data_IF_225362397032
#
_entry.id   IF_225362397032
#
_cell.length_a   1.000
_cell.length_b   1.000
_cell.length_c   1.000
_cell.angle_alpha   90.00
_cell.angle_beta   90.00
_cell.angle_gamma   90.00
#
_symmetry.space_group_name_H-M   'P 1'
#
loop_
_entity.id
_entity.type
_entity.pdbx_description
1 polymer ?
#
# COMPACT_ATOMS: atom_id res chain seq x y z
N UNK A 1 88.58 11.40 -67.11
CA UNK A 1 88.84 12.63 -65.79
C UNK A 1 88.24 11.92 -65.00
N UNK A 2 87.70 10.84 -63.94
CA UNK A 2 87.59 10.75 -62.81
C UNK A 2 87.13 11.58 -61.47
N UNK A 3 86.59 12.46 -61.21
CA UNK A 3 86.46 12.68 -59.56
C UNK A 3 84.52 13.52 -59.11
N UNK A 4 83.97 12.75 -58.94
CA UNK A 4 82.60 13.53 -58.36
C UNK A 4 82.00 12.78 -58.23
N UNK A 5 81.67 11.17 -57.29
CA UNK A 5 80.91 10.18 -57.04
C UNK A 5 80.39 9.93 -55.31
N UNK A 6 81.35 10.38 -54.57
CA UNK A 6 81.96 9.91 -52.97
C UNK A 6 80.91 10.92 -52.21
N UNK A 7 80.55 11.80 -52.37
CA UNK A 7 79.71 12.84 -51.30
C UNK A 7 78.35 12.56 -50.85
N UNK A 8 78.05 11.97 -52.01
CA UNK A 8 76.58 12.02 -52.18
C UNK A 8 75.90 10.94 -50.65
N UNK A 9 76.72 9.95 -50.31
CA UNK A 9 76.46 8.60 -49.64
C UNK A 9 76.40 9.20 -48.26
N UNK A 10 77.42 9.76 -47.65
CA UNK A 10 77.33 10.31 -46.34
C UNK A 10 76.10 10.72 -45.44
N UNK A 11 75.51 11.60 -46.52
CA UNK A 11 74.65 12.57 -45.94
C UNK A 11 72.89 11.70 -45.74
N UNK A 12 72.75 10.83 -46.56
CA UNK A 12 71.52 9.59 -46.32
C UNK A 12 71.56 9.19 -45.31
N UNK A 13 72.97 8.25 -44.91
CA UNK A 13 72.91 7.16 -43.64
C UNK A 13 73.01 8.43 -42.37
N UNK A 14 72.97 9.26 -42.47
CA UNK A 14 72.91 10.17 -40.61
C UNK A 14 71.82 10.06 -40.59
N UNK A 15 71.01 10.97 -41.80
CA UNK A 15 69.23 11.12 -41.59
C UNK A 15 68.66 9.65 -41.64
N UNK A 16 69.06 8.37 -42.05
CA UNK A 16 68.54 7.31 -41.67
C UNK A 16 68.41 7.08 -40.33
N UNK A 17 69.60 7.14 -39.74
CA UNK A 17 70.19 6.72 -37.79
C UNK A 17 69.36 7.76 -37.24
N UNK A 18 69.42 9.14 -37.72
CA UNK A 18 68.52 10.02 -36.48
C UNK A 18 66.93 9.78 -36.52
N UNK A 19 66.37 9.42 -37.56
CA UNK A 19 64.93 8.88 -37.56
C UNK A 19 64.93 7.33 -36.91
N UNK A 20 65.89 6.49 -36.84
CA UNK A 20 65.57 4.99 -36.56
C UNK A 20 65.89 5.49 -34.79
N UNK A 21 66.75 6.85 -34.27
CA UNK A 21 67.04 7.08 -32.99
C UNK A 21 65.61 7.95 -32.51
N UNK A 22 64.93 8.48 -32.90
CA UNK A 22 63.75 9.35 -33.49
C UNK A 22 62.42 7.89 -32.98
N UNK A 23 62.23 7.29 -33.78
CA UNK A 23 60.85 6.25 -33.83
C UNK A 23 61.24 5.29 -32.49
N UNK A 24 62.42 4.98 -31.99
CA UNK A 24 62.99 3.85 -30.86
C UNK A 24 62.47 4.60 -29.66
N UNK A 25 62.73 6.27 -29.42
CA UNK A 25 62.19 7.00 -28.39
C UNK A 25 60.48 7.05 -28.23
N UNK A 26 60.00 7.18 -29.20
CA UNK A 26 58.42 7.53 -29.70
C UNK A 26 58.04 6.06 -29.04
N UNK A 27 58.84 5.03 -29.27
CA UNK A 27 57.92 3.17 -29.40
C UNK A 27 58.34 3.59 -27.70
N UNK A 28 59.28 3.47 -26.94
CA UNK A 28 59.57 3.55 -25.57
C UNK A 28 58.45 4.72 -24.51
N UNK A 29 58.66 5.49 -25.56
CA UNK A 29 57.10 6.53 -24.62
C UNK A 29 56.38 6.16 -24.94
N UNK A 30 55.74 5.02 -26.36
CA UNK A 30 54.22 4.63 -26.54
C UNK A 30 54.35 3.27 -25.44
N UNK A 31 54.81 2.59 -25.04
CA UNK A 31 55.31 1.89 -24.38
C UNK A 31 55.15 1.97 -22.57
N UNK A 32 55.74 3.02 -22.29
CA UNK A 32 55.63 3.32 -20.81
C UNK A 32 53.90 3.63 -20.77
N UNK A 33 53.23 5.32 -21.19
CA UNK A 33 52.11 5.00 -21.27
C UNK A 33 51.27 4.26 -20.92
N UNK A 34 51.22 2.87 -22.06
CA UNK A 34 50.26 2.10 -21.89
C UNK A 34 50.67 1.23 -20.83
N UNK A 35 51.93 1.21 -20.15
CA UNK A 35 52.12 0.28 -18.92
C UNK A 35 51.56 1.35 -17.70
N UNK A 36 51.52 2.67 -18.02
CA UNK A 36 50.77 3.50 -16.80
C UNK A 36 49.66 3.49 -16.64
N UNK A 37 48.82 3.40 -18.03
CA UNK A 37 47.43 2.91 -18.25
C UNK A 37 47.33 1.65 -17.54
N UNK A 38 47.47 0.97 -17.24
CA UNK A 38 47.19 -0.40 -17.14
C UNK A 38 47.76 -0.84 -15.53
N UNK A 39 48.24 -0.41 -15.12
CA UNK A 39 48.85 0.35 -13.35
C UNK A 39 47.61 0.54 -12.95
N UNK A 40 47.24 2.36 -13.60
CA UNK A 40 46.17 2.80 -12.54
C UNK A 40 44.54 2.32 -12.73
N UNK A 41 44.37 1.35 -14.02
CA UNK A 41 43.26 0.26 -14.67
C UNK A 41 43.25 -0.68 -13.17
N UNK A 42 44.03 -0.99 -12.84
CA UNK A 42 44.19 -2.13 -11.94
C UNK A 42 43.86 -1.30 -10.76
N UNK A 43 44.81 -0.48 -10.30
CA UNK A 43 44.59 -0.04 -8.62
C UNK A 43 42.62 0.53 -8.78
N UNK A 44 42.13 0.92 -9.85
CA UNK A 44 40.52 1.16 -10.13
C UNK A 44 39.49 0.01 -9.53
N UNK A 45 40.02 -1.17 -10.23
CA UNK A 45 39.27 -2.28 -9.82
C UNK A 45 39.59 -2.89 -8.87
N UNK A 46 40.90 -2.81 -8.05
CA UNK A 46 41.05 -3.53 -6.51
C UNK A 46 40.07 -2.44 -5.42
N UNK A 47 39.57 -1.57 -5.50
CA UNK A 47 39.33 -0.33 -4.72
C UNK A 47 37.49 -0.75 -4.58
N UNK A 48 37.02 -1.50 -6.09
CA UNK A 48 35.99 -1.93 -6.24
C UNK A 48 35.41 -2.98 -5.66
N UNK A 49 36.41 -4.17 -5.27
CA UNK A 49 36.16 -5.09 -4.48
C UNK A 49 35.96 -5.40 -2.68
N UNK A 50 36.02 -4.61 -1.77
CA UNK A 50 35.76 -4.19 -0.48
C UNK A 50 34.66 -3.92 -0.62
N UNK A 51 33.23 -3.39 -0.99
CA UNK A 51 32.13 -3.41 -0.48
C UNK A 51 31.61 -5.08 -0.59
N UNK A 52 31.94 -5.39 0.30
CA UNK A 52 31.03 -6.76 1.11
C UNK A 52 29.99 -5.95 0.63
N UNK A 53 28.45 -6.84 0.08
CA UNK A 53 27.15 -6.50 -0.30
C UNK A 53 27.34 -7.07 1.10
N UNK A 54 26.64 -6.03 2.25
CA UNK A 54 26.13 -5.98 3.77
C UNK A 54 25.22 -6.82 3.14
N UNK A 55 25.15 -7.66 3.40
CA UNK A 55 24.07 -9.09 2.79
C UNK A 55 22.97 -8.25 3.64
N UNK A 56 21.54 -7.73 3.28
CA UNK A 56 20.76 -6.82 4.17
C UNK A 56 20.16 -8.16 4.61
N UNK A 57 20.07 -8.02 6.14
CA UNK A 57 19.72 -8.80 6.96
C UNK A 57 18.07 -8.97 6.57
N UNK A 58 17.80 -9.74 6.16
CA UNK A 58 16.00 -9.55 5.82
C UNK A 58 15.36 -9.71 7.02
N UNK A 59 14.95 -8.84 7.89
CA UNK A 59 13.87 -8.64 8.75
C UNK A 59 12.50 -9.84 8.69
N UNK A 60 12.86 -10.87 9.50
CA UNK A 60 11.63 -11.88 8.98
C UNK A 60 10.62 -11.95 10.59
N UNK A 61 9.46 -11.67 10.78
CA UNK A 61 8.84 -11.56 11.65
C UNK A 61 7.23 -13.27 11.49
N UNK A 62 7.54 -13.53 12.25
CA UNK A 62 6.72 -14.99 12.12
C UNK A 62 5.64 -15.00 13.04
N UNK A 63 4.47 -15.43 13.20
CA UNK A 63 3.17 -15.41 13.50
C UNK A 63 2.11 -14.18 13.08
N UNK A 64 2.62 -13.34 11.97
CA UNK A 64 1.81 -12.03 11.64
C UNK A 64 0.45 -13.15 11.13
N UNK A 65 -0.28 -12.15 11.61
CA UNK A 65 -1.94 -12.53 10.96
C UNK A 65 -2.30 -11.23 9.95
N UNK A 66 -2.53 -11.87 8.39
CA UNK A 66 -2.98 -11.03 7.44
C UNK A 66 -3.87 -10.88 7.60
N UNK A 67 -4.99 -10.02 7.83
CA UNK A 67 -6.59 -9.73 8.19
C UNK A 67 -7.13 -9.72 7.16
N UNK A 68 -6.83 -8.97 6.03
CA UNK A 68 -7.35 -8.60 4.36
C UNK A 68 -6.18 -8.14 3.62
N UNK A 69 -6.85 -8.14 2.39
CA UNK A 69 -5.99 -7.30 1.74
C UNK A 69 -4.79 -7.64 0.52
N UNK A 70 -4.26 -8.74 1.32
CA UNK A 70 -3.22 -9.90 -0.35
C UNK A 70 -4.35 -10.63 -1.17
N UNK A 71 -4.25 -10.75 -2.28
CA UNK A 71 -4.53 -11.87 -3.15
C UNK A 71 -4.14 -13.13 -2.80
N UNK A 72 -5.24 -14.11 -3.21
CA UNK A 72 -4.74 -15.45 -2.88
C UNK A 72 -4.54 -15.55 -1.22
N UNK A 73 -4.73 -14.73 -0.38
CA UNK A 73 -4.77 -15.66 1.12
C UNK A 73 -5.85 -14.90 1.40
N UNK A 74 -6.12 -15.87 2.29
CA UNK A 74 -7.54 -16.23 3.40
C UNK A 74 -7.33 -14.94 4.13
N UNK A 75 -8.58 -14.09 4.15
CA UNK A 75 -8.61 -13.16 5.58
C UNK A 75 -8.30 -14.07 7.02
N UNK A 76 -7.26 -13.03 7.89
CA UNK A 76 -6.93 -13.82 9.07
C UNK A 76 -6.12 -14.78 9.09
N UNK A 77 -5.70 -15.22 7.99
CA UNK A 77 -4.73 -16.28 7.73
C UNK A 77 -3.39 -15.96 8.46
N UNK A 78 -2.57 -16.83 9.23
CA UNK A 78 -1.34 -16.80 10.13
C UNK A 78 -0.04 -16.86 8.87
N UNK A 79 1.06 -16.32 9.05
CA UNK A 79 2.22 -16.58 8.67
C UNK A 79 3.56 -15.93 8.77
N UNK A 80 4.21 -15.72 7.68
CA UNK A 80 5.63 -14.97 8.34
C UNK A 80 5.60 -13.30 6.93
N UNK A 81 5.74 -12.69 7.63
CA UNK A 81 6.23 -11.18 7.08
C UNK A 81 7.78 -11.01 6.98
N UNK A 82 8.29 -10.97 5.86
CA UNK A 82 9.61 -10.43 5.47
C UNK A 82 10.30 -9.07 4.97
N UNK A 83 11.00 -8.44 5.22
CA UNK A 83 11.24 -7.32 4.82
C UNK A 83 12.20 -7.65 3.74
N UNK A 84 12.11 -7.48 2.62
CA UNK A 84 13.11 -7.81 1.49
C UNK A 84 13.77 -7.00 0.71
N UNK A 85 15.12 -7.03 0.27
CA UNK A 85 15.62 -5.39 -0.36
C UNK A 85 14.80 -4.45 -1.01
N UNK A 86 13.53 -5.18 -1.74
CA UNK A 86 12.96 -4.55 -2.93
C UNK A 86 11.44 -4.55 -2.17
N UNK A 87 11.01 -4.55 -1.02
CA UNK A 87 9.65 -4.69 -0.34
C UNK A 87 9.30 -5.86 0.40
N UNK A 88 7.79 -5.86 0.90
CA UNK A 88 7.69 -7.14 2.24
C UNK A 88 7.24 -8.35 1.11
N UNK A 89 7.38 -9.46 1.79
CA UNK A 89 7.01 -10.53 1.39
C UNK A 89 6.16 -11.22 2.36
N UNK A 90 4.60 -11.93 2.25
CA UNK A 90 4.28 -12.37 3.24
C UNK A 90 3.94 -13.82 2.35
N UNK A 91 4.50 -14.87 3.57
CA UNK A 91 4.52 -16.20 3.48
C UNK A 91 3.61 -16.75 4.46
N UNK A 92 2.67 -17.96 3.76
CA UNK A 92 1.93 -18.95 4.23
C UNK A 92 1.46 -19.83 3.69
N UNK A 93 2.21 -21.00 4.20
CA UNK A 93 2.00 -22.41 3.73
C UNK A 93 2.68 -22.09 2.19
N UNK A 94 2.09 -22.78 1.57
CA UNK A 94 2.65 -22.78 -0.22
C UNK A 94 2.45 -21.23 -0.75
N UNK A 95 1.41 -20.05 -0.27
CA UNK A 95 1.22 -18.99 -0.96
C UNK A 95 2.08 -18.25 -0.52
N UNK A 96 2.58 -17.30 -0.85
CA UNK A 96 3.86 -16.09 -1.11
C UNK A 96 3.07 -14.81 -1.87
N UNK A 97 3.24 -13.71 -0.86
CA UNK A 97 2.81 -12.46 -1.97
C UNK A 97 3.85 -11.62 -1.43
N UNK A 98 4.47 -10.68 -2.50
CA UNK A 98 5.39 -9.90 -2.56
C UNK A 98 4.59 -8.43 -2.82
N UNK A 99 4.91 -7.73 -2.55
CA UNK A 99 4.43 -5.59 -2.26
C UNK A 99 5.90 -5.37 -2.17
N UNK A 100 5.84 -4.70 -3.56
CA UNK A 100 7.30 -3.66 -3.93
C UNK A 100 7.28 -2.63 -3.23
N UNK A 101 8.41 -2.53 -2.85
CA UNK A 101 8.28 -1.27 -2.17
C UNK A 101 8.20 0.20 -2.89
N UNK A 102 8.19 0.21 -4.41
CA UNK A 102 8.05 1.28 -5.07
C UNK A 102 6.55 0.94 -5.67
N UNK A 103 5.96 0.09 -5.32
CA UNK A 103 4.52 0.22 -5.29
C UNK A 103 3.42 0.85 -4.01
N UNK A 104 4.17 1.08 -3.07
CA UNK A 104 3.58 1.61 -1.93
C UNK A 104 3.15 2.87 -1.96
N UNK A 105 2.13 3.47 -1.71
CA UNK A 105 1.27 4.94 -1.49
C UNK A 105 1.73 5.57 -0.02
N UNK A 106 1.26 4.18 0.72
CA UNK A 106 1.32 4.88 2.31
C UNK A 106 1.61 3.71 3.21
N UNK A 107 1.98 4.02 4.24
CA UNK A 107 2.16 3.21 5.73
C UNK A 107 1.53 3.61 6.78
N UNK A 108 0.76 3.28 7.28
CA UNK A 108 0.01 3.37 8.92
C UNK A 108 -0.10 2.43 9.84
N UNK A 109 0.54 3.01 11.15
CA UNK A 109 0.47 1.86 12.34
C UNK A 109 -0.27 2.08 13.01
N UNK A 110 -1.03 1.00 13.93
CA UNK A 110 -2.29 0.79 14.93
C UNK A 110 -2.20 2.07 16.02
N UNK A 111 -1.27 2.83 16.28
CA UNK A 111 -0.67 3.82 16.49
C UNK A 111 -1.47 5.48 15.96
N UNK A 112 -1.16 5.29 14.71
CA UNK A 112 -1.24 6.61 13.79
C UNK A 112 -2.76 6.12 13.32
N UNK A 113 -3.30 5.42 12.92
CA UNK A 113 -5.19 4.90 13.44
C UNK A 113 -5.88 5.24 13.90
N UNK A 114 -4.80 5.35 15.35
CA UNK A 114 -5.79 5.69 16.68
C UNK A 114 -5.40 7.24 16.97
N UNK A 115 -4.79 8.00 16.42
CA UNK A 115 -4.60 9.47 16.62
C UNK A 115 -5.30 10.33 15.55
N UNK A 116 -5.77 9.28 14.22
CA UNK A 116 -6.90 10.10 13.60
C UNK A 116 -8.64 9.90 13.75
N UNK A 117 -8.60 8.80 14.79
CA UNK A 117 -9.72 9.11 16.16
C UNK A 117 -9.97 9.67 17.61
N UNK A 118 -8.79 10.42 17.52
CA UNK A 118 -8.78 10.92 18.57
C UNK A 118 -8.86 12.51 18.79
N UNK A 119 -9.30 12.64 18.17
CA UNK A 119 -10.36 14.31 18.40
C UNK A 119 -11.46 13.99 19.23
N UNK A 120 -12.21 15.51 19.59
CA UNK A 120 -13.11 15.18 20.51
C UNK A 120 -14.18 13.86 21.12
N UNK A 121 -14.29 13.00 19.82
CA UNK A 121 -14.94 11.70 20.44
C UNK A 121 -14.39 10.32 20.43
N UNK A 122 -12.68 10.50 20.87
CA UNK A 122 -11.72 9.78 21.53
C UNK A 122 -11.92 10.31 22.59
N UNK A 123 -11.93 11.15 23.12
CA UNK A 123 -11.66 11.78 24.54
C UNK A 123 -13.36 11.47 25.33
N UNK A 124 -14.20 11.44 24.50
CA UNK A 124 -15.55 11.24 25.11
C UNK A 124 -15.73 9.66 26.05
N UNK A 125 -14.83 8.90 24.93
CA UNK A 125 -15.08 7.12 25.34
C UNK A 125 -13.57 7.34 26.51
N UNK A 126 -12.79 8.00 26.60
CA UNK A 126 -11.99 7.87 27.93
C UNK A 126 -12.74 8.27 29.56
N UNK A 127 -13.53 9.47 28.83
CA UNK A 127 -14.39 9.43 30.32
C UNK A 127 -15.79 8.60 30.77
N UNK A 128 -16.26 7.81 29.96
CA UNK A 128 -17.65 6.90 30.34
C UNK A 128 -17.26 5.94 30.92
N UNK A 129 -16.10 5.48 32.11
CA UNK A 129 -16.09 4.56 32.37
C UNK A 129 -16.39 4.55 34.18
N UNK A 130 -17.23 4.87 34.66
CA UNK A 130 -17.98 4.85 36.25
C UNK A 130 -17.62 3.43 36.51
N UNK A 131 -17.17 3.47 37.96
CA UNK A 131 -16.93 2.19 38.81
C UNK A 131 -16.04 0.80 37.91
N UNK A 132 -14.92 0.41 38.31
CA UNK A 132 -14.09 -0.65 39.41
C UNK A 132 -13.56 -1.93 38.48
N UNK A 133 -14.17 -2.34 37.30
CA UNK A 133 -13.76 -3.34 36.06
C UNK A 133 -12.87 -3.66 35.27
N UNK A 134 -11.87 -2.53 35.75
CA UNK A 134 -10.52 -2.17 34.86
C UNK A 134 -9.04 -3.34 35.43
N UNK A 135 -9.81 -3.78 36.40
CA UNK A 135 -8.35 -4.90 37.03
C UNK A 135 -8.19 -6.14 36.29
N UNK A 136 -9.74 -6.41 35.98
CA UNK A 136 -9.82 -8.20 35.79
C UNK A 136 -9.45 -8.43 34.18
N UNK A 137 -9.76 -7.53 33.19
CA UNK A 137 -9.80 -7.60 31.77
C UNK A 137 -8.17 -7.83 31.17
N UNK A 138 -7.15 -6.57 32.17
CA UNK A 138 -5.72 -6.73 31.65
C UNK A 138 -5.17 -7.38 31.89
N UNK A 139 -5.51 -9.17 32.52
CA UNK A 139 -4.85 -9.97 32.16
C UNK A 139 -5.25 -11.25 31.15
N UNK A 140 -5.22 -10.96 30.13
CA UNK A 140 -5.65 -11.65 29.24
C UNK A 140 -5.07 -10.64 27.54
N UNK A 141 -5.20 -9.54 27.93
CA UNK A 141 -4.71 -8.65 26.75
C UNK A 141 -4.05 -8.60 25.67
N UNK A 142 -3.57 -9.40 25.15
CA UNK A 142 -1.89 -8.93 24.07
C UNK A 142 -2.13 -7.73 23.55
N UNK A 143 -0.86 -6.88 24.28
CA UNK A 143 -0.75 -5.91 22.90
C UNK A 143 -0.74 -6.59 21.68
N UNK A 144 -1.22 -6.01 20.61
CA UNK A 144 -0.34 -5.97 19.82
C UNK A 144 -0.41 -5.13 18.70
N UNK A 145 -0.05 -4.60 17.36
CA UNK A 145 0.42 -3.71 16.58
C UNK A 145 -0.06 -3.71 14.99
N UNK A 146 -0.99 -3.17 14.50
CA UNK A 146 -1.30 -3.22 13.55
C UNK A 146 -0.92 -2.49 12.49
N UNK A 147 -0.30 -3.09 11.49
CA UNK A 147 0.52 -1.78 10.11
C UNK A 147 -0.47 -2.61 8.97
N UNK A 148 -1.09 -1.09 8.43
CA UNK A 148 -1.82 -1.35 7.33
C UNK A 148 -0.55 -0.29 6.02
N UNK A 149 -1.05 -1.47 5.02
CA UNK A 149 -0.21 -0.56 3.88
C UNK A 149 -1.10 -0.80 2.61
N UNK A 150 -1.21 0.18 1.90
CA UNK A 150 -1.47 0.86 0.74
C UNK A 150 -0.57 0.80 -0.12
N UNK A 151 -1.07 -0.03 -1.20
CA UNK A 151 -0.03 0.02 -2.61
C UNK A 151 -1.09 -0.23 -3.71
N UNK A 152 -0.51 -0.08 -5.23
CA UNK A 152 -0.71 -0.46 -6.42
C UNK A 152 -0.56 -1.33 -6.97
N UNK A 153 -1.14 -2.38 -7.62
CA UNK A 153 -0.23 -3.33 -8.56
C UNK A 153 0.07 -3.08 -9.96
N UNK A 154 0.60 -3.65 -11.02
CA UNK A 154 1.28 -3.30 -12.09
C UNK A 154 0.23 -2.63 -13.01
N UNK A 155 -1.25 -3.13 -12.49
CA UNK A 155 -2.38 -2.07 -13.90
C UNK A 155 -2.69 -1.26 -12.95
N UNK A 156 -1.79 -0.04 -11.86
CA UNK A 156 -2.68 0.56 -11.37
C UNK A 156 -3.74 0.57 -10.36
N UNK A 157 -4.04 -0.83 -9.96
CA UNK A 157 -5.13 -1.33 -9.19
C UNK A 157 -4.69 -0.93 -7.73
N UNK A 158 -5.81 -0.51 -7.07
CA UNK A 158 -5.39 0.12 -5.62
C UNK A 158 -5.99 -1.02 -4.68
N UNK A 159 -4.94 -1.22 -3.70
CA UNK A 159 -4.81 -2.42 -2.76
C UNK A 159 -4.46 -1.76 -1.76
N UNK A 160 -5.09 -2.34 -0.43
CA UNK A 160 -4.62 -2.26 1.02
C UNK A 160 -4.60 -3.53 1.67
N UNK A 161 -3.53 -3.33 2.74
CA UNK A 161 -4.07 -4.61 3.22
C UNK A 161 -3.17 -4.52 4.78
N UNK A 162 -3.49 -5.25 5.73
CA UNK A 162 -3.75 -5.14 7.24
C UNK A 162 -2.96 -6.47 7.85
N UNK A 163 -2.21 -5.93 7.80
CA UNK A 163 -1.30 -6.91 9.16
C UNK A 163 -1.44 -6.53 10.95
N UNK A 164 -1.74 -7.94 11.28
CA UNK A 164 -1.61 -7.84 12.99
C UNK A 164 -0.23 -8.53 13.43
N UNK A 165 0.45 -7.93 14.25
CA UNK A 165 2.18 -8.36 14.63
C UNK A 165 2.25 -8.18 16.13
N UNK A 166 3.52 -8.70 16.88
CA UNK A 166 3.55 -8.41 17.90
C UNK A 166 4.07 -6.31 18.22
N UNK A 167 4.11 -5.99 19.23
CA UNK A 167 4.04 -4.79 19.94
C UNK A 167 5.55 -4.47 19.13
N UNK A 168 5.53 -3.61 19.16
CA UNK A 168 7.24 -2.85 18.37
C UNK A 168 7.79 -2.88 16.97
N UNK A 169 6.92 -4.48 16.63
CA UNK A 169 7.23 -4.42 15.03
C UNK A 169 6.49 -3.72 14.05
N UNK A 170 5.58 -3.01 14.20
CA UNK A 170 4.59 -2.41 12.92
C UNK A 170 5.84 -0.82 12.64
N UNK A 171 6.21 -0.15 13.41
CA UNK A 171 7.04 1.00 13.47
C UNK A 171 7.94 0.73 12.78
N UNK A 172 8.82 -0.45 13.70
CA UNK A 172 10.18 -0.94 12.43
C UNK A 172 9.89 -1.08 11.64
N UNK A 173 8.91 -2.36 10.83
CA UNK A 173 8.93 -2.41 9.75
C UNK A 173 8.77 -0.64 8.41
N UNK A 174 8.11 -0.43 9.30
CA UNK A 174 7.30 0.91 8.42
C UNK A 174 8.60 2.17 8.50
N UNK A 175 9.56 2.34 9.64
CA UNK A 175 10.64 2.85 9.16
C UNK A 175 11.82 2.41 8.30
N UNK A 176 12.10 1.18 7.98
CA UNK A 176 12.82 0.08 7.31
C UNK A 176 12.11 0.59 5.86
N UNK A 177 11.04 0.11 5.42
CA UNK A 177 10.16 0.16 4.49
C UNK A 177 10.30 2.14 3.76
N UNK A 178 10.06 3.19 4.35
CA UNK A 178 10.80 4.60 4.12
C UNK A 178 12.21 4.42 4.21
N UNK A 179 12.88 4.03 4.25
CA UNK A 179 14.21 3.76 4.32
C UNK A 179 14.52 3.30 3.20
N UNK A 180 14.08 2.21 2.20
CA UNK A 180 13.89 1.53 1.54
C UNK A 180 13.41 2.29 0.02
N UNK A 181 12.48 3.52 -0.01
CA UNK A 181 11.93 4.50 -0.70
C UNK A 181 10.57 4.24 -0.56
N UNK A 182 9.60 3.50 0.15
CA UNK A 182 8.33 3.57 0.31
C UNK A 182 7.61 4.93 0.63
N UNK A 183 6.72 5.34 -0.26
CA UNK A 183 6.18 6.37 0.14
C UNK A 183 5.23 6.74 1.26
N UNK A 184 5.30 7.60 2.14
CA UNK A 184 3.78 7.89 3.22
C UNK A 184 3.46 9.26 2.95
N UNK A 185 2.46 9.24 3.49
CA UNK A 185 1.76 10.87 3.27
C UNK A 185 2.20 11.24 4.44
N UNK A 186 2.58 12.56 4.56
CA UNK A 186 2.30 13.44 5.90
C UNK A 186 1.20 14.21 5.69
N UNK A 187 0.44 13.25 6.93
CA UNK A 187 -0.71 13.77 7.34
C UNK A 187 -0.62 15.25 8.12
N UNK A 188 -1.02 16.33 7.85
CA UNK A 188 -0.67 16.97 8.23
C UNK A 188 -1.99 17.64 9.12
N UNK A 189 -1.97 17.87 10.46
CA UNK A 189 -2.60 17.51 11.44
C UNK A 189 -3.88 18.36 11.51
N UNK A 190 -4.81 17.77 11.10
CA UNK A 190 -5.76 18.45 10.76
C UNK A 190 -7.06 19.79 11.77
N UNK A 191 -7.26 20.72 11.72
CA UNK A 191 -7.40 21.66 12.58
C UNK A 191 -8.69 20.77 12.97
N UNK A 192 -8.91 21.25 14.56
CA UNK A 192 -10.09 20.71 15.41
C UNK A 192 -11.31 21.02 14.67
N UNK A 193 -12.60 20.07 14.37
CA UNK A 193 -13.87 20.44 13.80
C UNK A 193 -14.22 20.69 15.14
N UNK A 194 -15.04 22.23 14.97
CA UNK A 194 -16.71 22.54 15.30
C UNK A 194 -17.79 22.32 15.03
N UNK A 195 -18.15 21.47 16.15
CA UNK A 195 -19.58 20.81 15.40
C UNK A 195 -20.31 21.31 15.16
N UNK A 196 -21.26 21.40 14.47
CA UNK A 196 -22.11 21.97 13.95
C UNK A 196 -23.67 21.20 13.69
N UNK A 197 -24.48 21.13 14.47
CA UNK A 197 -25.69 20.74 14.32
C UNK A 197 -26.70 19.78 12.71
N UNK A 198 -26.18 18.47 12.67
CA UNK A 198 -26.72 18.57 11.13
C UNK A 198 -28.69 18.67 11.12
N UNK A 199 -29.06 19.30 10.53
CA UNK A 199 -30.28 18.93 10.46
C UNK A 199 -31.10 17.62 9.78
N UNK A 200 -32.39 17.57 9.96
CA UNK A 200 -32.68 16.27 9.60
C UNK A 200 -33.14 15.98 8.33
N UNK A 201 -32.57 14.59 7.82
CA UNK A 201 -32.52 14.51 6.11
C UNK A 201 -34.44 14.35 5.75
N UNK A 202 -34.86 15.62 4.65
CA UNK A 202 -35.72 15.18 4.13
C UNK A 202 -36.31 13.94 3.61
N UNK A 203 -37.31 14.08 3.72
CA UNK A 203 -38.09 12.11 2.91
C UNK A 203 -37.58 12.07 1.71
N UNK A 204 -36.96 11.21 1.12
CA UNK A 204 -36.47 11.26 -0.16
C UNK A 204 -37.72 10.37 -0.94
N UNK A 205 -37.98 10.68 -2.28
CA UNK A 205 -38.85 10.27 -3.04
C UNK A 205 -39.34 8.59 -2.61
N UNK A 206 -40.22 8.18 -3.26
CA UNK A 206 -40.97 6.63 -2.94
C UNK A 206 -40.33 5.86 -4.04
N UNK A 207 -40.00 4.68 -3.66
CA UNK A 207 -39.36 3.45 -4.48
C UNK A 207 -39.83 3.29 -5.72
N UNK A 208 -39.55 3.53 -6.82
CA UNK A 208 -39.91 3.10 -8.09
C UNK A 208 -39.24 1.58 -8.12
N UNK A 209 -39.99 0.66 -8.71
CA UNK A 209 -39.77 -0.37 -9.25
C UNK A 209 -38.69 -0.56 -10.18
N UNK A 210 -37.62 -0.68 -9.40
CA UNK A 210 -36.19 -1.13 -9.95
C UNK A 210 -36.52 -1.89 -11.21
N UNK A 211 -36.20 -1.13 -12.74
CA UNK A 211 -35.35 -1.90 -13.90
C UNK A 211 -34.39 -2.42 -13.25
N UNK A 212 -34.05 -4.03 -13.48
CA UNK A 212 -32.64 -4.60 -13.24
C UNK A 212 -31.89 -4.01 -14.29
N UNK A 213 -30.77 -3.61 -13.79
CA UNK A 213 -29.45 -2.75 -14.45
C UNK A 213 -28.89 -4.33 -14.32
N UNK A 214 -27.89 -3.58 -16.48
CA UNK A 214 -27.07 -5.05 -16.68
C UNK A 214 -25.62 -3.90 -17.05
N UNK A 215 -24.61 -4.80 -16.62
CA UNK A 215 -23.22 -4.59 -16.95
C UNK A 215 -22.42 -5.66 -16.86
N UNK A 216 -21.24 -5.69 -17.67
CA UNK A 216 -20.54 -6.65 -17.88
C UNK A 216 -19.42 -6.55 -16.93
N UNK A 217 -19.41 -5.52 -16.38
CA UNK A 217 -18.02 -5.13 -15.16
C UNK A 217 -18.11 -4.07 -14.28
N UNK A 218 -17.53 -4.00 -13.19
CA UNK A 218 -17.99 -2.93 -11.76
C UNK A 218 -16.88 -2.72 -11.74
N UNK A 219 -16.30 -1.41 -11.29
CA UNK A 219 -14.81 -0.52 -10.85
C UNK A 219 -15.71 0.05 -9.54
N UNK A 220 -14.74 -0.56 -7.89
CA UNK A 220 -14.76 0.31 -7.16
C UNK A 220 -13.80 1.40 -6.83
N UNK A 221 -14.87 2.27 -6.74
CA UNK A 221 -13.44 3.68 -6.65
C UNK A 221 -13.22 3.84 -4.91
N UNK A 222 -12.21 4.13 -5.02
CA UNK A 222 -11.84 4.57 -3.57
C UNK A 222 -12.41 6.19 -3.45
N UNK A 223 -12.67 6.11 -2.50
CA UNK A 223 -13.54 7.31 -1.60
C UNK A 223 -12.56 7.51 -0.24
N UNK A 224 -12.09 8.98 -0.17
CA UNK A 224 -11.73 10.00 0.68
C UNK A 224 -12.85 10.21 1.60
N UNK A 225 -13.21 9.75 2.42
CA UNK A 225 -13.93 10.32 3.78
C UNK A 225 -13.73 12.04 3.89
N UNK A 226 -14.77 13.05 4.12
CA UNK A 226 -14.85 14.22 3.91
C UNK A 226 -14.29 14.71 5.13
N UNK A 227 -13.42 15.67 5.38
CA UNK A 227 -12.35 16.20 6.49
C UNK A 227 -13.54 16.02 7.97
N UNK A 228 -14.84 15.95 7.59
CA UNK A 228 -15.56 16.19 9.18
C UNK A 228 -15.21 14.44 9.47
N UNK A 229 -15.45 13.47 9.03
CA UNK A 229 -15.78 12.26 9.20
C UNK A 229 -14.13 11.39 9.41
N UNK A 230 -13.75 11.15 10.67
CA UNK A 230 -12.77 10.77 11.42
C UNK A 230 -12.99 9.30 10.98
N UNK A 231 -12.41 8.66 10.15
CA UNK A 231 -12.68 6.91 10.17
C UNK A 231 -10.88 6.67 9.95
N UNK A 232 -11.14 5.39 10.60
CA UNK A 232 -9.71 4.73 11.37
C UNK A 232 -9.18 4.30 9.29
N UNK A 233 -8.05 4.22 9.43
CA UNK A 233 -7.47 3.69 7.98
C UNK A 233 -7.42 2.16 8.27
N UNK A 234 -7.36 1.45 9.07
CA UNK A 234 -7.50 -0.04 8.78
C UNK A 234 -9.29 -0.12 8.82
N UNK A 235 -10.10 0.63 9.17
CA UNK A 235 -11.42 0.30 8.84
C UNK A 235 -11.95 0.92 7.01
N UNK A 236 -11.32 1.86 7.24
CA UNK A 236 -11.21 2.07 5.08
C UNK A 236 -10.71 1.48 4.44
N UNK A 237 -9.59 0.79 4.97
CA UNK A 237 -8.72 -0.65 4.09
C UNK A 237 -9.97 -1.70 3.91
N UNK A 238 -10.33 -2.17 5.25
CA UNK A 238 -11.38 -3.33 5.42
C UNK A 238 -12.22 -2.83 4.44
N UNK A 239 -12.81 -2.10 4.74
CA UNK A 239 -14.36 -1.81 4.16
C UNK A 239 -14.09 -1.96 2.13
N UNK A 240 -13.11 -1.67 1.81
CA UNK A 240 -12.66 -1.10 0.39
C UNK A 240 -12.44 -2.94 -0.24
N UNK A 241 -11.48 -3.46 0.91
CA UNK A 241 -11.22 -4.99 0.39
C UNK A 241 -11.98 -6.13 0.60
N UNK A 242 -13.23 -5.99 1.88
CA UNK A 242 -14.17 -6.54 1.91
C UNK A 242 -15.46 -6.52 1.25
N UNK A 243 -15.52 -5.05 0.05
CA UNK A 243 -16.40 -4.59 -0.72
C UNK A 243 -16.19 -5.71 -1.92
N UNK A 244 -14.53 -5.18 -2.60
CA UNK A 244 -14.12 -5.80 -3.16
C UNK A 244 -14.53 -7.35 -3.62
N UNK A 245 -14.30 -8.31 -2.20
CA UNK A 245 -14.23 -9.83 -2.23
C UNK A 245 -15.80 -10.32 -2.19
N UNK A 246 -16.40 -9.46 -1.63
CA UNK A 246 -18.18 -9.40 -1.79
C UNK A 246 -18.59 -9.11 -3.42
N UNK A 247 -18.23 -8.38 -4.04
CA UNK A 247 -18.68 -7.97 -5.48
C UNK A 247 -18.10 -9.25 -6.16
N UNK A 248 -16.92 -9.80 -6.36
CA UNK A 248 -16.23 -10.89 -6.66
C UNK A 248 -17.35 -12.51 -6.77
N UNK A 249 -17.58 -12.27 -5.38
CA UNK A 249 -18.57 -13.18 -5.01
C UNK A 249 -20.12 -13.34 -5.21
N UNK A 250 -20.48 -12.53 -5.93
CA UNK A 250 -21.71 -12.76 -6.26
C UNK A 250 -21.91 -12.84 -7.80
N UNK A 251 -20.99 -12.71 -8.27
CA UNK A 251 -20.47 -13.26 -10.05
C UNK A 251 -21.50 -12.78 -10.65
N UNK A 252 -22.25 -11.45 -10.35
CA UNK A 252 -23.10 -10.54 -11.36
C UNK A 252 -21.75 -10.48 -12.45
N UNK A 253 -20.93 -9.77 -12.52
CA UNK A 253 -20.11 -9.01 -13.31
C UNK A 253 -19.06 -10.04 -13.44
N UNK A 254 -18.39 -10.08 -15.32
CA UNK A 254 -16.95 -10.65 -15.53
C UNK A 254 -16.41 -10.55 -15.28
N UNK A 255 -16.05 -9.20 -14.97
CA UNK A 255 -14.80 -8.08 -14.58
C UNK A 255 -15.14 -7.44 -13.14
N UNK A 256 -14.41 -7.43 -12.06
CA UNK A 256 -14.76 -6.27 -10.79
C UNK A 256 -13.13 -5.90 -10.92
N UNK A 257 -13.02 -4.62 -11.72
CA UNK A 257 -12.04 -3.66 -10.76
C UNK A 257 -11.65 -3.18 -10.06
N UNK A 258 -10.13 -2.61 -9.46
CA UNK A 258 -10.09 -1.57 -8.59
C UNK A 258 -9.52 -0.40 -8.91
N UNK A 259 -9.89 0.32 -7.93
CA UNK A 259 -9.63 1.97 -8.22
C UNK A 259 -8.16 2.56 -8.99
N UNK A 260 -8.02 3.02 -9.80
CA UNK A 260 -7.13 3.05 -10.90
C UNK A 260 -6.79 2.25 -11.28
N UNK A 261 -7.22 1.05 -11.82
CA UNK A 261 -6.95 -0.30 -12.85
C UNK A 261 -7.16 0.48 -14.30
N UNK A 262 -5.83 0.04 -15.21
CA UNK A 262 -6.10 1.13 -16.56
C UNK A 262 -6.74 -0.12 -16.70
N UNK A 263 -6.87 -1.64 -16.98
CA UNK A 263 -8.21 -2.05 -17.55
C UNK A 263 -9.38 -2.11 -17.51
N UNK A 264 -9.93 -1.36 -16.71
CA UNK A 264 -11.31 -0.73 -16.45
C UNK A 264 -11.35 0.36 -17.82
N UNK A 265 -10.59 1.38 -17.77
CA UNK A 265 -10.51 2.39 -18.76
C UNK A 265 -11.08 1.71 -20.58
N UNK A 266 -11.18 0.48 -20.64
CA UNK A 266 -11.54 0.37 -21.98
C UNK A 266 -12.85 -0.53 -22.20
N UNK A 267 -13.26 -0.97 -21.09
CA UNK A 267 -14.64 -1.20 -20.53
C UNK A 267 -15.79 -0.32 -20.94
N UNK A 268 -16.72 -0.51 -21.73
CA UNK A 268 -17.55 -0.23 -22.67
C UNK A 268 -18.98 0.28 -21.40
N UNK A 269 -19.35 -0.70 -21.13
CA UNK A 269 -20.57 -0.62 -19.79
C UNK A 269 -20.16 -1.33 -18.56
N UNK A 270 -19.63 -0.30 -18.30
CA UNK A 270 -18.33 -0.56 -16.93
C UNK A 270 -19.64 0.69 -15.95
N UNK A 271 -19.63 -0.20 -14.87
CA UNK A 271 -20.47 0.91 -13.53
C UNK A 271 -19.91 1.07 -12.61
N UNK A 272 -19.78 2.25 -12.07
CA UNK A 272 -18.54 2.73 -11.17
C UNK A 272 -19.48 2.54 -9.76
N UNK A 273 -19.09 1.57 -8.75
CA UNK A 273 -19.61 1.68 -7.12
C UNK A 273 -18.71 2.88 -6.51
N UNK A 274 -19.63 3.97 -5.72
CA UNK A 274 -19.05 4.75 -4.74
C UNK A 274 -19.12 4.24 -3.18
N UNK A 275 -18.88 4.59 -2.83
CA UNK A 275 -18.85 4.26 -1.26
C UNK A 275 -18.52 5.79 -0.44
N UNK A 276 -19.82 6.52 0.09
CA UNK A 276 -19.61 7.44 0.44
C UNK A 276 -20.22 7.60 1.96
N UNK A 277 -18.94 7.44 2.94
CA UNK A 277 -19.07 7.14 4.33
C UNK A 277 -20.21 8.67 4.85
N UNK A 278 -21.01 8.37 5.38
CA UNK A 278 -21.97 9.26 5.88
C UNK A 278 -21.92 9.26 7.62
N UNK A 279 -21.80 8.05 8.45
CA UNK A 279 -21.24 8.01 9.87
C UNK A 279 -20.73 6.67 10.12
N UNK A 280 -19.46 7.03 10.87
CA UNK A 280 -18.94 6.03 11.72
C UNK A 280 -18.95 6.29 13.25
N UNK A 281 -19.17 5.24 14.12
CA UNK A 281 -18.81 4.71 15.30
C UNK A 281 -18.07 3.87 15.88
N UNK A 282 -16.97 4.10 16.07
CA UNK A 282 -15.93 3.06 17.01
C UNK A 282 -16.59 2.89 18.22
N UNK A 283 -16.91 1.72 18.21
CA UNK A 283 -17.07 0.74 19.65
C UNK A 283 -16.04 0.16 20.11
N UNK A 284 -16.07 -0.21 21.40
CA UNK A 284 -15.15 -1.15 22.34
C UNK A 284 -15.71 -2.55 22.13
N UNK A 285 -14.30 -3.17 21.66
CA UNK A 285 -14.55 -4.95 21.91
C UNK A 285 -14.85 -5.30 23.13
N UNK A 286 -13.61 -4.86 24.38
CA UNK A 286 -13.66 -4.90 25.69
C UNK A 286 -15.27 -5.15 26.27
N UNK A 287 -15.69 -3.68 25.77
CA UNK A 287 -17.06 -3.66 26.09
C UNK A 287 -18.32 -4.52 25.75
N UNK A 288 -18.09 -4.89 24.53
CA UNK A 288 -18.75 -5.96 23.74
C UNK A 288 -18.54 -7.25 24.48
N UNK A 289 -17.48 -7.84 25.00
CA UNK A 289 -17.88 -8.73 25.76
C UNK A 289 -17.63 -8.91 27.11
N UNK A 290 -18.13 -7.67 27.64
CA UNK A 290 -18.41 -7.70 28.89
C UNK A 290 -20.21 -7.28 29.07
N UNK A 291 -20.62 -6.33 28.13
CA UNK A 291 -21.78 -6.18 28.11
C UNK A 291 -22.59 -6.53 26.79
N UNK A 292 -23.89 -6.79 26.79
CA UNK A 292 -24.47 -7.21 25.34
C UNK A 292 -25.24 -6.19 24.80
N UNK A 293 -24.90 -5.09 25.78
CA UNK A 293 -25.89 -3.99 24.99
C UNK A 293 -24.81 -2.68 24.61
N UNK A 294 -23.62 -2.64 24.96
CA UNK A 294 -22.68 -1.59 24.62
C UNK A 294 -21.53 -1.92 23.74
N UNK A 295 -20.86 -0.81 23.38
CA UNK A 295 -19.97 -1.10 22.80
C UNK A 295 -19.92 -1.20 21.17
N UNK A 296 -21.46 -1.12 20.64
CA UNK A 296 -21.20 -1.76 18.84
C UNK A 296 -19.98 -0.60 18.26
N UNK A 297 -20.03 -1.37 17.25
CA UNK A 297 -19.03 -0.39 16.10
C UNK A 297 -20.22 -0.95 14.78
N UNK A 298 -20.16 0.93 14.09
CA UNK A 298 -21.10 0.91 13.21
C UNK A 298 -20.80 1.77 12.34
N UNK A 299 -20.82 1.56 10.79
CA UNK A 299 -20.53 2.52 9.52
C UNK A 299 -21.81 2.69 8.77
N UNK A 300 -22.19 3.53 8.72
CA UNK A 300 -23.70 4.43 6.97
C UNK A 300 -22.59 4.64 6.05
N UNK A 301 -23.02 4.09 5.03
CA UNK A 301 -22.64 4.48 3.99
C UNK A 301 -23.38 4.37 2.53
N UNK A 302 -23.90 5.46 1.75
CA UNK A 302 -24.14 5.56 0.57
C UNK A 302 -23.95 5.06 0.14
N UNK A 303 -24.38 3.78 -0.65
CA UNK A 303 -23.66 3.35 -1.92
C UNK A 303 -24.45 4.26 -3.27
N UNK A 304 -23.51 4.45 -3.81
CA UNK A 304 -23.65 5.01 -5.42
C UNK A 304 -23.29 4.45 -6.42
N UNK A 305 -24.51 3.50 -7.51
CA UNK A 305 -23.48 3.19 -8.87
C UNK A 305 -23.95 4.19 -9.89
N UNK A 306 -22.84 4.55 -10.68
CA UNK A 306 -22.88 5.47 -11.44
C UNK A 306 -22.60 5.08 -13.03
N UNK A 307 -22.74 5.36 -14.37
CA UNK A 307 -22.17 4.83 -15.37
C UNK A 307 -20.93 5.76 -15.43
N UNK A 308 -20.19 5.24 -16.48
CA UNK A 308 -18.77 5.90 -17.10
C UNK A 308 -19.25 7.07 -17.35
N UNK A 309 -20.00 7.85 -17.88
CA UNK A 309 -20.30 8.98 -18.29
C UNK A 309 -20.89 10.05 -16.72
N UNK A 310 -21.15 9.46 -15.63
CA UNK A 310 -21.10 10.12 -14.68
C UNK A 310 -22.73 9.87 -13.80
N UNK A 311 -23.41 9.95 -15.19
CA UNK A 311 -24.97 9.37 -14.36
C UNK A 311 -25.03 8.33 -13.59
N UNK A 312 -26.31 9.25 -12.57
CA UNK A 312 -25.86 8.02 -11.32
C UNK A 312 -27.30 6.91 -11.93
N UNK A 313 -27.30 5.88 -11.46
CA UNK A 313 -28.28 4.41 -12.18
C UNK A 313 -28.89 4.33 -10.61
N UNK A 314 -28.39 4.29 -9.47
CA UNK A 314 -29.10 4.07 -8.03
C UNK A 314 -28.03 4.32 -7.21
N UNK A 315 -29.02 4.84 -5.96
CA UNK A 315 -28.40 5.17 -4.68
C UNK A 315 -28.98 4.74 -3.49
N UNK A 316 -28.47 3.83 -2.49
CA UNK A 316 -29.08 3.44 -1.27
C UNK A 316 -27.82 3.99 -0.31
N UNK A 317 -28.81 3.59 0.86
CA UNK A 317 -28.29 3.48 2.21
C UNK A 317 -27.67 2.10 2.26
N UNK A 318 -26.70 2.20 3.24
CA UNK A 318 -26.19 0.56 3.90
C UNK A 318 -25.53 1.05 5.16
N UNK A 319 -25.33 0.03 6.33
CA UNK A 319 -25.52 0.40 7.42
C UNK A 319 -24.29 -0.83 7.66
N UNK A 320 -23.15 -1.02 7.93
CA UNK A 320 -22.56 -2.00 8.56
C UNK A 320 -22.67 -1.95 10.10
N UNK A 321 -22.60 -3.17 10.85
CA UNK A 321 -23.11 -3.36 12.56
C UNK A 321 -22.51 -4.58 13.41
N UNK A 322 -21.25 -4.44 14.18
CA UNK A 322 -20.83 -5.43 15.32
C UNK A 322 -21.29 -5.18 16.59
N UNK A 323 -22.50 -6.03 16.74
CA UNK A 323 -23.18 -5.97 18.19
C UNK A 323 -22.67 -6.75 19.64
N UNK A 324 -22.38 -7.71 18.91
CA UNK A 324 -21.70 -8.53 20.03
C UNK A 324 -20.32 -8.98 20.15
N UNK A 325 -19.75 -9.72 20.00
CA UNK A 325 -19.03 -10.46 19.71
C UNK A 325 -17.65 -10.49 18.69
N UNK A 326 -16.56 -9.78 18.62
CA UNK A 326 -15.33 -9.82 17.34
C UNK A 326 -15.15 -8.58 17.34
N UNK A 327 -13.82 -8.76 16.82
CA UNK A 327 -12.89 -7.48 16.44
C UNK A 327 -14.00 -6.16 15.94
N UNK A 328 -13.66 -5.10 15.84
CA UNK A 328 -14.48 -3.38 15.21
C UNK A 328 -14.36 -3.83 13.71
N UNK A 329 -13.44 -4.23 12.89
CA UNK A 329 -13.23 -4.84 11.40
C UNK A 329 -14.72 -5.87 11.06
N UNK A 330 -15.09 -6.16 11.83
CA UNK A 330 -16.33 -6.93 11.36
C UNK A 330 -17.63 -6.26 10.90
N UNK A 331 -17.61 -4.83 11.70
CA UNK A 331 -18.43 -4.30 11.19
C UNK A 331 -18.28 -3.75 9.32
N UNK A 332 -17.29 -3.65 8.60
CA UNK A 332 -16.60 -3.50 6.92
C UNK A 332 -17.09 -4.80 7.02
N UNK A 333 -17.19 -5.75 7.26
CA UNK A 333 -17.57 -7.28 6.40
C UNK A 333 -19.28 -7.35 6.66
N UNK A 334 -19.73 -6.72 7.41
CA UNK A 334 -21.34 -7.02 7.60
C UNK A 334 -21.57 -5.82 6.38
N UNK A 335 -20.97 -4.88 6.64
CA UNK A 335 -21.31 -3.43 5.46
C UNK A 335 -21.37 -4.18 4.12
N UNK A 336 -20.08 -5.51 3.60
CA UNK A 336 -19.87 -5.19 2.61
C UNK A 336 -21.10 -6.55 1.87
N UNK A 337 -20.89 -7.62 2.96
CA UNK A 337 -22.56 -8.74 2.68
C UNK A 337 -23.32 -7.45 2.67
N UNK A 338 -24.11 -6.57 2.96
CA UNK A 338 -24.62 -6.17 2.33
C UNK A 338 -24.85 -4.71 0.75
N UNK A 339 -24.00 -4.78 0.82
CA UNK A 339 -23.48 -4.02 -0.79
C UNK A 339 -23.60 -5.07 -1.46
N UNK A 340 -22.86 -6.76 -1.04
CA UNK A 340 -23.66 -7.54 -2.39
C UNK A 340 -23.87 -8.12 -2.18
N UNK A 341 -25.33 -8.18 -1.17
CA UNK A 341 -27.31 -8.06 -1.67
C UNK A 341 -27.75 -7.25 -2.31
N UNK A 342 -27.70 -5.63 -2.41
CA UNK A 342 -28.06 -5.12 -2.99
C UNK A 342 -27.32 -4.83 -4.62
N UNK A 343 -26.45 -5.62 -4.81
CA UNK A 343 -25.50 -5.92 -6.35
C UNK A 343 -26.69 -6.78 -6.97
N UNK A 344 -26.79 -7.96 -5.94
CA UNK A 344 -27.41 -9.02 -6.50
C UNK A 344 -29.15 -8.60 -6.78
N UNK A 345 -29.56 -7.36 -5.96
CA UNK A 345 -30.95 -7.55 -6.02
C UNK A 345 -31.47 -6.10 -7.41
N UNK A 346 -29.91 -5.64 -8.00
CA UNK A 346 -30.07 -5.01 -8.95
C UNK A 346 -29.84 -5.47 -10.36
N UNK A 347 -28.69 -6.11 -10.05
CA UNK A 347 -28.30 -6.68 -11.32
C UNK A 347 -28.71 -7.93 -11.38
#
# INVERSE_FOLDING_TARGET
MKAGSTQFNLGVQSKQQEIVRWLRQLVGLLVFAVAVVFVAGAALAFNRQLATPQASQSTSIPNVKCVIGLENIKPNTKGTLSLLPAGLEFAAGKSKVNISTASIQDIFTGQESRQDVSGAAGTAAKAGIPYGGGRVVSLFSHKVEVLTVEYVDSNGGFHGTIFVLSPGKATVLKDKLVAQGAKITTHAEAPKPVAQPSAPPEPGPAPQQAKKLTASAIQLERTEPGEELLIPEDTRISTYENVIRQLTKTKKFEHVYRSGDRAAATVPDLVILRLIPEAFKAGSQKQREVTTVTGATSMKVKIQFTSRDGKILLEKDVEGKVRFYGENLRATYDLAKKVGAVVNETF
#
